data_IF_873457173666
#
_entry.id   IF_873457173666
#
_cell.length_a   1.000
_cell.length_b   1.000
_cell.length_c   1.000
_cell.angle_alpha   90.00
_cell.angle_beta   90.00
_cell.angle_gamma   90.00
#
_symmetry.space_group_name_H-M   'P 1'
#
loop_
_entity.id
_entity.type
_entity.pdbx_description
1 polymer ?
#
# COMPACT_ATOMS: atom_id res chain seq x y z
N UNK A 1 18.43 11.91 -0.72
CA UNK A 1 17.99 10.60 -1.01
C UNK A 1 16.47 11.61 -0.86
N UNK A 2 15.42 11.28 -1.86
CA UNK A 2 14.39 11.46 -1.77
C UNK A 2 13.49 9.85 -1.33
N UNK A 3 13.46 9.82 -0.25
CA UNK A 3 12.38 8.64 0.22
C UNK A 3 10.81 8.95 -0.76
N UNK A 4 11.02 8.27 -1.84
CA UNK A 4 10.22 7.58 -2.44
C UNK A 4 8.85 7.40 -1.02
N UNK A 5 7.94 7.99 -0.22
CA UNK A 5 7.53 7.65 0.97
C UNK A 5 5.72 7.04 -0.62
N UNK A 6 6.18 5.80 -0.66
CA UNK A 6 5.25 5.39 -1.96
C UNK A 6 4.04 5.66 -1.63
N UNK A 7 3.28 6.47 -2.37
CA UNK A 7 1.82 6.97 -2.42
C UNK A 7 1.04 6.07 -2.22
N UNK A 8 -0.03 5.50 -1.64
CA UNK A 8 -0.78 4.78 -1.08
C UNK A 8 -1.68 4.46 -2.45
N UNK A 9 -1.56 3.41 -3.09
CA UNK A 9 -2.41 3.25 -4.38
C UNK A 9 -3.47 2.28 -4.08
N UNK A 10 -4.37 2.51 -4.67
CA UNK A 10 -5.76 2.22 -4.96
C UNK A 10 -5.63 0.84 -5.00
N UNK A 11 -6.11 -0.11 -3.93
CA UNK A 11 -5.89 -1.64 -4.08
C UNK A 11 -6.67 -2.04 -5.40
N UNK A 12 -7.99 -1.18 -5.57
CA UNK A 12 -8.88 -1.75 -6.97
C UNK A 12 -8.19 -1.24 -8.16
N UNK A 13 -7.95 0.13 -8.45
CA UNK A 13 -7.38 0.45 -9.24
C UNK A 13 -6.02 0.97 -10.10
N UNK A 14 -5.19 0.61 -8.87
CA UNK A 14 -4.01 0.74 -8.50
C UNK A 14 -3.70 2.22 -8.78
N UNK A 15 -4.98 3.14 -8.54
CA UNK A 15 -4.21 5.06 -9.13
C UNK A 15 -4.38 5.32 -7.38
N UNK A 16 -3.40 6.41 -7.84
CA UNK A 16 -2.70 7.09 -6.37
C UNK A 16 -4.23 7.57 -5.20
N UNK A 17 -4.11 7.32 -3.81
CA UNK A 17 -4.94 7.63 -3.05
C UNK A 17 -4.38 8.78 -2.37
N UNK A 18 -5.35 10.00 -1.84
CA UNK A 18 -4.78 10.98 -1.49
C UNK A 18 -5.60 11.08 0.29
N UNK A 19 -4.56 11.40 1.02
CA UNK A 19 -4.99 11.58 2.57
C UNK A 19 -6.03 12.22 3.26
N UNK A 20 -7.54 12.07 2.94
CA UNK A 20 -8.56 12.91 3.13
C UNK A 20 -8.90 12.77 4.62
N UNK A 21 -8.81 13.66 5.88
CA UNK A 21 -9.13 13.68 7.20
C UNK A 21 -8.86 12.02 7.68
N UNK A 22 -7.35 11.97 7.41
CA UNK A 22 -6.95 10.67 8.13
C UNK A 22 -7.44 9.34 7.65
N UNK A 23 -8.17 9.67 6.51
CA UNK A 23 -8.78 8.24 5.49
C UNK A 23 -8.36 8.28 3.93
N UNK A 24 -7.85 7.47 3.54
CA UNK A 24 -7.48 7.18 2.45
C UNK A 24 -8.83 7.33 1.24
N UNK A 25 -8.28 7.98 0.42
CA UNK A 25 -9.53 7.83 -0.60
C UNK A 25 -9.00 8.10 -2.28
N UNK A 26 -9.32 7.23 -2.56
CA UNK A 26 -9.21 6.93 -4.02
C UNK A 26 -8.93 8.22 -4.94
N UNK A 27 -8.33 8.64 -5.86
CA UNK A 27 -8.72 10.17 -6.36
C UNK A 27 -9.51 10.05 -7.94
N UNK A 28 -9.02 8.28 -8.22
CA UNK A 28 -10.01 7.99 -9.56
C UNK A 28 -11.28 7.43 -9.11
N UNK A 29 -11.60 6.18 -8.19
CA UNK A 29 -12.78 5.47 -7.94
C UNK A 29 -13.63 6.33 -7.04
N UNK A 30 -13.14 7.44 -6.27
CA UNK A 30 -13.65 7.76 -4.84
C UNK A 30 -13.72 6.46 -3.12
N UNK A 31 -12.79 5.48 -3.77
CA UNK A 31 -13.31 4.39 -2.66
C UNK A 31 -12.44 5.21 -1.58
N UNK A 32 -13.11 5.49 -0.62
CA UNK A 32 -12.85 5.55 1.22
C UNK A 32 -12.26 4.15 1.50
N UNK A 33 -10.87 4.22 2.17
CA UNK A 33 -10.00 3.22 2.80
C UNK A 33 -10.27 3.80 4.32
N UNK A 34 -10.83 3.15 4.87
CA UNK A 34 -10.53 2.96 6.66
C UNK A 34 -9.11 2.70 6.98
N UNK A 35 -8.47 3.36 7.70
CA UNK A 35 -7.19 2.97 8.72
C UNK A 35 -6.80 1.44 8.95
N UNK A 36 -7.88 1.02 9.50
CA UNK A 36 -7.45 -0.55 9.45
C UNK A 36 -7.66 -1.27 8.05
N UNK A 37 -8.44 -0.96 7.13
CA UNK A 37 -8.09 -1.67 5.55
C UNK A 37 -7.15 -1.32 5.24
N UNK A 38 -6.25 -0.21 5.29
CA UNK A 38 -5.10 0.22 4.85
C UNK A 38 -4.04 -0.62 5.50
N UNK A 39 -4.40 -0.78 6.81
CA UNK A 39 -3.34 -1.54 7.69
C UNK A 39 -2.81 -3.07 7.49
N UNK A 40 -4.28 -3.64 7.20
CA UNK A 40 -4.43 -4.95 6.66
C UNK A 40 -4.20 -5.20 5.54
N UNK A 41 -4.17 -4.31 4.50
CA UNK A 41 -3.73 -4.05 3.46
C UNK A 41 -2.07 -4.15 2.84
N UNK A 42 -1.41 -3.24 4.15
CA UNK A 42 0.01 -3.19 3.72
C UNK A 42 0.46 -4.06 4.19
N UNK A 43 0.05 -4.85 5.51
CA UNK A 43 0.72 -6.22 6.45
C UNK A 43 0.69 -7.11 5.09
N UNK A 44 -0.16 -6.94 4.22
CA UNK A 44 -0.38 -8.17 3.26
C UNK A 44 1.04 -8.07 2.15
N UNK A 45 1.37 -6.75 1.51
CA UNK A 45 2.19 -6.28 1.19
C UNK A 45 3.50 -6.11 1.58
N UNK A 46 3.61 -6.26 2.75
CA UNK A 46 5.02 -6.39 3.36
C UNK A 46 5.03 -8.19 3.58
N UNK A 47 4.06 -8.99 3.97
CA UNK A 47 3.92 -10.63 3.62
C UNK A 47 4.83 -10.77 2.53
N UNK A 48 3.85 -10.20 1.74
CA UNK A 48 4.03 -10.66 0.06
C UNK A 48 5.76 -10.27 -0.48
N UNK A 49 5.96 -9.03 0.00
CA UNK A 49 7.56 -8.73 0.43
C UNK A 49 8.31 -9.67 0.84
N UNK A 50 8.13 -10.09 2.00
CA UNK A 50 8.64 -10.69 2.79
C UNK A 50 9.08 -12.08 1.85
N UNK A 51 7.85 -12.67 1.66
CA UNK A 51 7.92 -13.93 0.93
C UNK A 51 8.95 -13.94 -0.95
N UNK A 52 9.15 -12.62 -1.15
CA UNK A 52 9.49 -12.85 -2.33
C UNK A 52 10.85 -12.26 -2.12
N UNK A 53 11.53 -11.86 -1.56
CA UNK A 53 12.75 -11.74 -0.58
C UNK A 53 13.59 -13.21 -0.16
N UNK A 54 12.31 -13.58 0.44
CA UNK A 54 12.78 -15.65 1.32
C UNK A 54 13.02 -16.40 -0.65
N UNK A 55 11.92 -15.88 -1.16
CA UNK A 55 12.08 -16.72 -2.82
C UNK A 55 13.31 -16.31 -3.71
N UNK A 56 13.72 -15.41 -3.67
CA UNK A 56 14.93 -14.88 -4.24
C UNK A 56 15.93 -14.91 -3.66
N UNK A 57 15.81 -15.49 -2.37
CA UNK A 57 17.43 -15.66 -2.34
C UNK A 57 18.10 -14.96 -1.40
N UNK A 58 17.78 -13.58 -1.14
CA UNK A 58 18.93 -12.54 -0.87
C UNK A 58 18.95 -12.24 0.59
N UNK A 59 18.78 -13.76 1.37
CA UNK A 59 19.30 -13.63 2.88
C UNK A 59 20.05 -14.85 2.83
N UNK A 60 21.54 -15.14 2.50
CA UNK A 60 22.69 -15.30 2.71
C UNK A 60 23.51 -15.02 3.18
#
# INVERSE_FOLDING_TARGET
>A
MREDYDCPKCFKCGDECSLINGKLVCDECGKEYSEKEWEVAQEKECENYIRFMEKSGGLT
#
